data_IF_152497326415
#
_entry.id   IF_152497326415
#
_cell.length_a   1.000
_cell.length_b   1.000
_cell.length_c   1.000
_cell.angle_alpha   90.00
_cell.angle_beta   90.00
_cell.angle_gamma   90.00
#
_symmetry.space_group_name_H-M   'P 1'
#
loop_
_entity.id
_entity.type
_entity.pdbx_description
1 polymer ?
#
# COMPACT_ATOMS: atom_id res chain seq x y z
N UNK A 1 -6.13 17.01 -19.05
CA UNK A 1 -4.62 16.12 -17.62
C UNK A 1 -5.79 14.81 -17.33
N UNK A 2 -4.58 13.30 -17.48
CA UNK A 2 -5.31 12.11 -17.26
C UNK A 2 -5.22 12.07 -15.88
N UNK A 3 -6.30 11.23 -15.37
CA UNK A 3 -6.06 10.66 -13.61
C UNK A 3 -5.72 9.12 -12.84
N UNK A 4 -5.31 8.91 -12.53
CA UNK A 4 -4.57 7.62 -11.49
C UNK A 4 -5.17 7.65 -10.34
N UNK A 5 -5.50 6.04 -10.56
CA UNK A 5 -6.57 5.70 -9.06
C UNK A 5 -4.82 4.47 -8.78
N UNK A 6 -5.18 4.99 -7.10
CA UNK A 6 -4.37 3.65 -6.80
C UNK A 6 -5.04 3.09 -5.65
N UNK A 7 -5.63 1.73 -5.09
CA UNK A 7 -6.27 1.20 -4.35
C UNK A 7 -5.98 -0.08 -3.97
N UNK A 8 -6.30 -1.15 -3.21
CA UNK A 8 -6.12 -2.36 -2.52
C UNK A 8 -7.47 -2.46 -1.62
N UNK A 9 -7.81 -3.90 -1.43
CA UNK A 9 -9.05 -3.93 -0.39
C UNK A 9 -8.43 -5.60 -0.49
N UNK A 10 -8.21 -5.82 0.99
CA UNK A 10 -8.64 -7.00 1.59
C UNK A 10 -9.87 -8.33 1.58
N UNK A 11 -9.94 -9.11 1.18
CA UNK A 11 -11.25 -9.42 1.13
C UNK A 11 -11.29 -10.76 0.79
N UNK A 12 -12.15 -11.77 1.41
CA UNK A 12 -11.89 -13.32 0.41
C UNK A 12 -12.94 -13.45 -0.72
N UNK A 13 -12.08 -13.76 -1.82
CA UNK A 13 -12.63 -13.69 -3.53
C UNK A 13 -12.77 -15.40 -3.66
N UNK A 14 -13.51 -16.05 -3.62
CA UNK A 14 -14.21 -17.52 -4.59
C UNK A 14 -13.50 -17.74 -5.43
N UNK A 15 -13.93 -16.81 -6.51
CA UNK A 15 -13.58 -16.79 -8.03
C UNK A 15 -12.51 -15.76 -8.34
N UNK A 16 -11.23 -15.76 -7.55
CA UNK A 16 -10.44 -14.92 -8.22
C UNK A 16 -9.69 -14.41 -9.76
N UNK A 17 -9.64 -16.03 -10.58
CA UNK A 17 -9.61 -15.80 -11.87
C UNK A 17 -11.01 -15.29 -12.45
N UNK A 18 -12.27 -15.21 -12.41
CA UNK A 18 -13.39 -14.64 -12.62
C UNK A 18 -13.17 -13.23 -12.79
N UNK A 19 -13.22 -12.82 -11.67
CA UNK A 19 -13.18 -11.37 -11.28
C UNK A 19 -12.07 -11.05 -12.29
N UNK A 20 -10.34 -11.43 -12.10
CA UNK A 20 -9.82 -11.07 -12.71
C UNK A 20 -9.83 -10.59 -14.59
N UNK A 21 -11.05 -11.61 -15.32
CA UNK A 21 -11.45 -11.38 -16.37
C UNK A 21 -12.35 -9.99 -16.19
N UNK A 22 -13.40 -10.03 -15.48
CA UNK A 22 -14.10 -9.24 -15.32
C UNK A 22 -13.66 -7.57 -15.43
N UNK A 23 -12.60 -7.63 -14.38
CA UNK A 23 -11.56 -6.25 -14.51
C UNK A 23 -11.10 -6.33 -15.66
N UNK A 24 -10.80 -7.28 -16.13
CA UNK A 24 -9.89 -7.16 -17.84
C UNK A 24 -11.00 -6.75 -18.61
N UNK A 25 -11.96 -6.97 -18.98
CA UNK A 25 -13.01 -6.60 -19.96
C UNK A 25 -13.51 -5.13 -19.50
N UNK A 26 -14.26 -4.62 -18.16
CA UNK A 26 -14.11 -3.48 -17.97
C UNK A 26 -13.26 -2.60 -18.40
N UNK A 27 -12.08 -2.72 -17.28
CA UNK A 27 -11.03 -1.63 -17.72
C UNK A 27 -10.52 -1.64 -19.28
N UNK A 28 -10.74 -2.62 -20.36
CA UNK A 28 -10.37 -2.07 -21.43
C UNK A 28 -11.25 -1.39 -22.41
N UNK A 29 -12.75 -2.21 -22.22
CA UNK A 29 -14.14 -1.07 -22.64
C UNK A 29 -14.07 0.47 -21.91
N UNK A 30 -13.31 0.97 -20.98
CA UNK A 30 -12.92 2.15 -20.03
C UNK A 30 -12.01 2.52 -21.27
N UNK A 31 -11.07 1.88 -21.90
CA UNK A 31 -9.70 2.72 -22.63
C UNK A 31 -8.82 2.67 -21.46
N UNK A 32 -9.03 2.08 -20.14
CA UNK A 32 -8.13 2.55 -18.85
C UNK A 32 -6.69 1.52 -19.26
N UNK A 33 -5.36 1.97 -18.50
CA UNK A 33 -4.55 1.47 -18.73
C UNK A 33 -4.09 1.49 -17.25
N UNK A 34 -2.67 0.18 -16.55
CA UNK A 34 -2.18 0.29 -15.64
C UNK A 34 -2.26 -1.21 -15.26
N UNK A 35 -1.91 -1.26 -14.06
CA UNK A 35 -2.06 -2.55 -13.26
C UNK A 35 -3.18 -3.19 -12.37
N UNK A 36 -3.31 -3.85 -12.63
CA UNK A 36 -4.55 -4.84 -11.80
C UNK A 36 -4.04 -6.55 -10.76
N UNK A 37 -4.06 -6.46 -9.99
CA UNK A 37 -4.02 -7.71 -9.01
C UNK A 37 -5.10 -8.37 -8.26
N UNK A 38 -5.42 -9.42 -8.51
CA UNK A 38 -6.35 -9.80 -7.91
C UNK A 38 -5.54 -11.22 -7.26
N UNK A 39 -6.12 -11.25 -5.93
CA UNK A 39 -5.59 -13.00 -5.68
C UNK A 39 -7.13 -13.60 -4.56
N UNK A 40 -6.98 -15.07 -4.49
CA UNK A 40 -8.31 -15.38 -2.99
C UNK A 40 -8.30 -14.21 -1.64
N UNK A 41 -7.07 -13.35 -1.70
CA UNK A 41 -6.94 -12.45 -0.22
C UNK A 41 -7.62 -11.02 -0.86
N UNK A 42 -7.86 -10.81 -1.63
CA UNK A 42 -8.75 -9.19 -2.23
C UNK A 42 -8.25 -8.56 -3.61
N UNK A 43 -7.75 -7.29 -4.20
CA UNK A 43 -7.46 -6.32 -5.08
C UNK A 43 -6.58 -5.92 -4.72
N UNK A 44 -5.76 -5.54 -5.75
CA UNK A 44 -4.50 -4.35 -5.68
C UNK A 44 -4.41 -3.59 -7.19
N UNK A 45 -4.75 -2.44 -7.19
CA UNK A 45 -4.71 -1.37 -8.26
C UNK A 45 -4.32 -0.06 -8.68
N UNK A 46 -3.55 -0.22 -9.66
CA UNK A 46 -3.21 1.12 -9.92
C UNK A 46 -3.95 1.68 -11.46
N UNK A 47 -4.51 1.80 -11.75
CA UNK A 47 -5.14 2.42 -13.16
C UNK A 47 -4.75 3.72 -13.70
N UNK A 48 -4.94 4.40 -14.78
CA UNK A 48 -5.07 5.79 -15.57
C UNK A 48 -5.34 5.75 -16.46
N UNK A 49 -6.55 6.95 -17.09
CA UNK A 49 -7.16 7.05 -18.17
C UNK A 49 -7.73 8.51 -17.77
N UNK A 50 -8.99 8.74 -18.97
CA UNK A 50 -9.54 9.86 -18.73
C UNK A 50 -10.35 9.96 -17.11
N UNK A 51 -10.62 11.37 -16.79
CA UNK A 51 -11.34 11.30 -15.25
C UNK A 51 -12.53 10.83 -15.10
N UNK A 52 -13.53 10.97 -16.40
CA UNK A 52 -14.67 10.44 -16.78
C UNK A 52 -14.70 9.06 -16.63
N UNK A 53 -13.93 8.39 -17.43
CA UNK A 53 -13.54 7.20 -17.71
C UNK A 53 -13.07 6.42 -16.20
N UNK A 54 -12.16 6.94 -15.18
CA UNK A 54 -11.92 6.77 -13.79
C UNK A 54 -13.54 6.41 -13.31
N UNK A 55 -13.99 8.00 -13.22
CA UNK A 55 -15.23 7.84 -12.14
C UNK A 55 -16.23 6.12 -12.60
N UNK A 56 -16.01 6.30 -14.00
CA UNK A 56 -17.27 4.88 -14.20
C UNK A 56 -16.31 3.78 -13.64
N UNK A 57 -15.49 3.42 -13.66
CA UNK A 57 -14.64 2.50 -13.02
C UNK A 57 -14.95 2.24 -11.76
N UNK A 58 -14.74 3.38 -11.10
CA UNK A 58 -14.87 3.30 -9.36
C UNK A 58 -16.51 2.85 -9.00
N UNK A 59 -17.26 3.66 -9.72
CA UNK A 59 -19.02 3.20 -9.93
C UNK A 59 -18.94 2.14 -10.01
N UNK A 60 -18.46 1.19 -11.10
CA UNK A 60 -18.68 -0.40 -11.43
C UNK A 60 -17.87 -1.07 -10.29
N UNK A 61 -16.69 -0.54 -9.79
CA UNK A 61 -15.71 -1.62 -8.46
C UNK A 61 -17.13 -1.48 -7.54
N UNK A 62 -17.60 -0.05 -7.06
CA UNK A 62 -18.40 -0.29 -6.20
C UNK A 62 -19.88 -0.58 -5.85
N UNK A 63 -20.25 -1.15 -6.87
CA UNK A 63 -21.05 -1.87 -7.79
C UNK A 63 -21.22 -3.50 -6.82
N UNK A 64 -19.82 -3.92 -7.11
CA UNK A 64 -19.48 -5.41 -6.47
C UNK A 64 -19.28 -4.82 -4.97
N UNK A 65 -20.36 -5.92 -4.24
CA UNK A 65 -20.37 -5.88 -2.63
C UNK A 65 -18.84 -6.35 -2.17
N UNK A 66 -18.35 -7.26 -2.97
CA UNK A 66 -17.06 -7.86 -1.96
C UNK A 66 -15.85 -6.44 -2.49
N UNK A 67 -16.07 -5.22 -3.23
CA UNK A 67 -15.65 -4.89 -3.68
C UNK A 67 -16.25 -2.91 -3.05
N UNK A 68 -17.30 -2.74 -2.60
CA UNK A 68 -18.00 -1.85 -1.93
C UNK A 68 -16.79 -0.95 -0.67
N UNK A 69 -17.06 0.14 -0.93
CA UNK A 69 -16.48 0.70 0.24
C UNK A 69 -14.70 0.74 -0.09
N UNK A 70 -14.37 0.45 -1.16
CA UNK A 70 -12.74 0.65 -1.38
C UNK A 70 -12.02 2.08 -1.24
N UNK A 71 -11.07 2.65 -0.74
CA UNK A 71 -10.36 3.62 -0.33
C UNK A 71 -9.33 4.09 -1.38
N UNK A 72 -10.24 4.77 -2.75
CA UNK A 72 -9.47 4.89 -3.98
C UNK A 72 -8.57 6.28 -3.22
N UNK A 73 -7.77 6.07 -4.02
CA UNK A 73 -6.59 7.31 -3.69
C UNK A 73 -5.96 7.91 -5.17
N UNK A 74 -6.58 9.25 -5.49
CA UNK A 74 -6.78 9.55 -6.96
C UNK A 74 -5.47 10.55 -6.80
N UNK A 75 -4.32 10.60 -8.24
CA UNK A 75 -3.46 11.40 -8.54
C UNK A 75 -3.49 12.60 -9.95
N UNK A 76 -3.03 13.59 -10.08
CA UNK A 76 -3.42 13.56 -11.25
C UNK A 76 -1.85 13.84 -12.16
N UNK A 77 -1.90 13.24 -13.60
CA UNK A 77 -0.71 13.12 -14.49
C UNK A 77 -1.09 13.98 -16.27
N UNK A 78 -0.02 14.69 -16.30
CA UNK A 78 -0.04 15.48 -17.53
C UNK A 78 -0.74 14.28 -18.69
N UNK A 79 0.03 12.97 -18.88
CA UNK A 79 -0.40 11.62 -19.75
C UNK A 79 -1.06 10.50 -18.89
N UNK A 80 -0.78 9.36 -19.35
CA UNK A 80 -1.32 8.55 -19.07
C UNK A 80 -0.04 7.91 -19.00
N UNK A 81 0.54 7.54 -17.41
CA UNK A 81 2.00 6.80 -17.20
C UNK A 81 1.66 4.95 -17.83
N UNK A 82 0.80 4.81 -17.85
CA UNK A 82 0.58 3.42 -18.29
C UNK A 82 0.79 3.21 -19.91
N UNK A 83 1.76 2.57 -20.35
CA UNK A 83 1.66 2.07 -21.64
C UNK A 83 0.58 1.06 -22.28
N UNK A 84 0.54 0.18 -21.15
CA UNK A 84 -0.52 -1.13 -21.27
C UNK A 84 -1.71 -1.28 -20.11
N UNK A 85 -2.62 -2.29 -20.44
CA UNK A 85 -3.37 -2.80 -19.95
C UNK A 85 -3.00 -4.11 -18.86
N UNK A 86 -2.79 -4.45 -17.42
CA UNK A 86 -2.22 -6.01 -17.04
C UNK A 86 -3.13 -6.14 -16.25
N UNK A 87 -4.22 -7.18 -16.40
CA UNK A 87 -5.16 -7.34 -14.94
C UNK A 87 -4.94 -9.01 -15.00
N UNK A 88 -4.31 -8.99 -13.89
CA UNK A 88 -4.14 -10.50 -13.73
C UNK A 88 -4.22 -11.40 -12.45
N UNK A 89 -4.59 -12.71 -12.12
CA UNK A 89 -4.95 -13.75 -11.07
C UNK A 89 -2.93 -13.63 -10.30
N UNK A 90 -2.83 -13.36 -9.51
CA UNK A 90 -1.95 -13.70 -8.33
C UNK A 90 -2.51 -14.66 -6.88
N UNK A 91 -1.16 -15.21 -6.41
CA UNK A 91 -1.54 -16.37 -5.65
C UNK A 91 -1.59 -15.56 -4.11
N UNK A 92 -0.64 -13.95 -4.41
CA UNK A 92 -0.34 -13.08 -3.45
C UNK A 92 -0.83 -12.00 -4.17
N UNK A 93 -1.41 -10.83 -3.40
CA UNK A 93 -1.34 -8.97 -4.13
C UNK A 93 -0.39 -8.66 -3.84
N UNK A 94 0.54 -9.23 -2.81
CA UNK A 94 1.96 -8.49 -2.34
C UNK A 94 3.02 -9.88 -2.03
N UNK A 95 3.61 -9.86 -2.99
CA UNK A 95 4.55 -11.19 -3.12
C UNK A 95 5.19 -10.91 -2.07
N UNK A 96 5.11 -11.73 -0.65
CA UNK A 96 6.23 -11.83 0.82
C UNK A 96 6.69 -13.46 0.68
N UNK A 97 6.93 -14.33 -0.25
CA UNK A 97 7.10 -15.44 -0.19
C UNK A 97 7.40 -15.66 1.22
N UNK A 98 6.10 -15.57 2.02
CA UNK A 98 6.10 -16.09 3.47
C UNK A 98 4.56 -16.46 3.57
N UNK A 99 3.87 -15.98 2.48
CA UNK A 99 2.15 -16.26 2.97
C UNK A 99 1.30 -17.18 3.96
N UNK A 100 2.19 -18.10 4.01
CA UNK A 100 1.48 -19.55 5.15
C UNK A 100 2.25 -18.96 7.10
N UNK A 101 3.19 -18.03 6.69
CA UNK A 101 3.98 -17.97 8.14
C UNK A 101 3.05 -16.60 8.96
N UNK A 102 2.10 -16.01 8.09
CA UNK A 102 1.11 -14.64 9.29
C UNK A 102 -0.16 -15.10 8.78
N UNK A 103 -0.88 -14.54 9.39
CA UNK A 103 -2.14 -14.09 8.87
C UNK A 103 -2.80 -12.62 8.48
N UNK A 104 -3.28 -12.38 8.02
CA UNK A 104 -3.57 -11.00 7.79
C UNK A 104 -4.66 -10.19 8.65
N UNK A 105 -5.62 -10.88 9.31
CA UNK A 105 -6.47 -10.63 10.72
C UNK A 105 -5.72 -10.13 11.98
N UNK A 106 -4.76 -10.08 11.59
CA UNK A 106 -3.73 -9.75 12.81
C UNK A 106 -3.61 -7.86 12.54
N UNK A 107 -4.87 -7.60 12.71
CA UNK A 107 -4.98 -5.62 12.74
C UNK A 107 -4.13 -5.13 13.63
N UNK A 108 -2.55 -4.70 13.69
CA UNK A 108 -2.33 -3.52 13.82
C UNK A 108 -2.87 -2.05 14.09
N UNK A 109 -2.30 -1.18 14.65
CA UNK A 109 -3.25 0.06 15.25
C UNK A 109 -2.88 1.17 13.39
N UNK A 110 -3.85 0.96 12.51
CA UNK A 110 -3.97 2.11 11.71
C UNK A 110 -3.52 3.74 12.27
N UNK A 111 -2.78 4.37 11.99
CA UNK A 111 -3.00 5.70 12.70
C UNK A 111 -3.01 6.83 11.26
N UNK A 112 -3.66 7.81 11.21
CA UNK A 112 -3.92 9.11 10.24
C UNK A 112 -2.53 9.55 10.35
N UNK A 113 -2.97 10.44 8.93
CA UNK A 113 -1.40 11.07 8.27
C UNK A 113 -1.02 12.39 9.83
N UNK A 114 -2.25 12.86 10.41
CA UNK A 114 -2.05 13.78 11.31
C UNK A 114 -1.35 13.24 12.48
N UNK A 115 -1.40 12.18 13.17
CA UNK A 115 -1.23 11.58 14.02
C UNK A 115 0.70 11.34 13.60
N UNK A 116 0.62 10.82 13.16
CA UNK A 116 2.38 10.72 12.61
C UNK A 116 2.54 11.64 12.64
N UNK A 117 2.38 13.23 11.72
CA UNK A 117 3.25 14.45 11.45
C UNK A 117 3.03 15.16 13.18
N UNK A 118 2.23 15.19 13.95
CA UNK A 118 2.43 15.49 15.70
C UNK A 118 3.19 14.57 16.16
N UNK A 119 3.39 13.52 16.04
CA UNK A 119 4.87 12.66 16.48
C UNK A 119 6.09 12.76 16.25
N UNK A 120 6.18 13.81 14.74
CA UNK A 120 7.36 13.65 14.17
C UNK A 120 7.74 14.88 14.81
N UNK A 121 6.55 15.94 14.67
CA UNK A 121 6.88 17.04 15.10
C UNK A 121 7.64 17.28 16.72
N UNK A 122 6.97 16.69 17.87
CA UNK A 122 7.00 16.21 18.80
C UNK A 122 8.30 15.41 18.95
N UNK A 123 9.67 15.03 17.79
CA UNK A 123 10.83 14.30 18.31
C UNK A 123 10.36 13.21 19.50
N UNK A 124 9.70 12.53 19.05
CA UNK A 124 10.09 11.37 20.09
C UNK A 124 10.76 10.52 20.40
N UNK A 125 11.57 10.54 21.36
CA UNK A 125 13.13 9.08 20.90
C UNK A 125 12.73 8.25 20.80
N UNK A 126 11.51 7.20 21.03
CA UNK A 126 10.94 5.94 20.58
C UNK A 126 10.60 5.69 19.62
N UNK A 127 10.16 6.78 18.57
CA UNK A 127 9.42 6.55 16.88
C UNK A 127 10.39 6.15 15.63
N UNK A 128 9.96 4.97 15.47
CA UNK A 128 10.86 4.35 14.37
C UNK A 128 10.00 4.32 13.11
N UNK A 129 10.75 4.88 11.92
CA UNK A 129 9.80 4.98 11.16
C UNK A 129 10.22 4.17 10.22
N UNK A 130 9.32 2.73 9.66
CA UNK A 130 10.40 1.68 8.50
C UNK A 130 9.43 2.05 7.93
N UNK A 131 10.22 2.04 6.25
CA UNK A 131 9.97 2.08 5.01
C UNK A 131 10.14 0.39 4.38
N UNK A 132 8.43 0.44 4.21
CA UNK A 132 8.54 -1.06 3.96
C UNK A 132 8.32 -0.90 2.20
N UNK A 133 8.95 -0.07 1.34
CA UNK A 133 9.49 0.21 0.15
C UNK A 133 10.11 -0.78 -0.58
N UNK A 134 10.19 -0.92 -2.00
CA UNK A 134 11.46 -1.33 -2.58
C UNK A 134 12.81 0.12 -2.47
N UNK A 135 13.91 -0.59 -2.72
CA UNK A 135 14.99 0.35 -2.97
C UNK A 135 15.23 1.23 -3.56
N UNK A 136 14.44 1.31 -4.82
CA UNK A 136 14.62 2.29 -5.87
C UNK A 136 13.20 3.31 -5.20
N UNK A 137 12.45 3.24 -4.95
CA UNK A 137 11.32 4.18 -4.20
C UNK A 137 12.06 5.26 -2.81
N UNK A 138 12.99 4.69 -2.23
CA UNK A 138 13.76 5.56 -1.03
C UNK A 138 14.59 5.98 -1.66
N UNK A 139 14.54 6.03 -2.87
CA UNK A 139 15.99 6.76 -3.26
C UNK A 139 15.34 8.44 -4.24
N UNK A 140 14.14 8.04 -4.50
CA UNK A 140 13.38 9.08 -4.73
C UNK A 140 12.50 10.06 -3.76
N UNK A 141 12.25 9.85 -2.91
CA UNK A 141 11.78 10.38 -1.82
C UNK A 141 11.41 9.67 -0.19
N UNK A 142 11.47 9.82 0.83
CA UNK A 142 10.97 9.07 2.18
C UNK A 142 10.86 10.35 3.46
N UNK A 143 10.18 9.52 3.94
CA UNK A 143 10.28 10.71 5.34
C UNK A 143 11.21 10.92 5.81
N UNK A 144 11.96 12.00 6.54
CA UNK A 144 12.99 12.62 7.14
C UNK A 144 13.02 11.62 8.32
N UNK A 145 14.40 11.25 8.67
CA UNK A 145 15.00 10.38 10.19
C UNK A 145 14.04 8.81 9.77
N UNK A 146 13.53 8.53 8.91
CA UNK A 146 12.84 7.18 8.29
C UNK A 146 14.40 6.20 7.97
N UNK A 147 13.90 5.15 8.29
CA UNK A 147 15.03 4.12 8.75
C UNK A 147 14.62 3.10 6.96
N UNK A 148 15.41 2.72 6.51
CA UNK A 148 15.80 1.95 5.23
C UNK A 148 15.99 0.40 5.54
N UNK A 149 15.04 -0.40 5.75
CA UNK A 149 15.82 -1.84 6.01
C UNK A 149 16.48 -2.66 4.84
N UNK A 150 17.44 -3.15 5.36
CA UNK A 150 17.91 -3.91 4.27
C UNK A 150 17.14 -4.65 2.76
N UNK A 151 16.31 -4.33 2.67
CA UNK A 151 16.09 -5.13 1.42
C UNK A 151 15.76 -4.16 0.04
N UNK A 152 15.98 -5.34 -0.93
CA UNK A 152 15.76 -4.84 -2.59
C UNK A 152 14.46 -4.90 -2.86
N UNK A 153 13.89 -6.05 -2.56
CA UNK A 153 12.67 -5.48 -3.11
C UNK A 153 11.52 -6.15 -1.53
N UNK A 154 10.27 -5.97 -1.75
CA UNK A 154 9.54 -6.17 -0.37
C UNK A 154 9.64 -7.99 0.14
N UNK A 155 10.03 -8.75 -0.51
CA UNK A 155 9.73 -10.36 -0.57
C UNK A 155 10.87 -10.59 0.61
N UNK A 156 12.32 -9.90 0.49
CA UNK A 156 12.74 -10.09 0.79
C UNK A 156 12.49 -9.54 2.87
N UNK A 157 11.75 -9.23 3.39
CA UNK A 157 11.30 -8.93 4.39
C UNK A 157 11.81 -10.05 5.14
N UNK A 158 11.15 -11.41 4.74
CA UNK A 158 11.00 -12.09 5.78
C UNK A 158 12.69 -12.78 5.93
N UNK A 159 13.19 -12.86 5.08
CA UNK A 159 14.46 -13.01 4.90
C UNK A 159 15.71 -12.11 5.94
N UNK A 160 15.48 -11.45 6.58
CA UNK A 160 16.03 -9.95 6.86
C UNK A 160 14.93 -9.83 8.50
N UNK A 161 14.53 -10.23 8.93
CA UNK A 161 14.09 -10.52 10.23
C UNK A 161 14.93 -9.91 11.38
N UNK A 162 16.20 -10.64 11.73
CA UNK A 162 16.99 -9.98 12.96
C UNK A 162 17.74 -8.65 12.39
N UNK A 163 17.01 -7.80 11.66
CA UNK A 163 17.07 -6.46 11.35
C UNK A 163 16.33 -5.81 12.16
N UNK A 164 15.09 -6.25 12.04
CA UNK A 164 13.74 -5.44 13.06
C UNK A 164 14.20 -6.33 14.04
N UNK A 165 14.76 -6.73 15.17
CA UNK A 165 14.74 -7.25 16.20
C UNK A 165 15.43 -6.12 17.05
N UNK A 166 16.54 -5.24 16.57
CA UNK A 166 16.72 -3.94 17.44
C UNK A 166 15.52 -3.02 17.42
N UNK A 167 14.23 -2.94 17.42
CA UNK A 167 13.41 -2.33 17.54
C UNK A 167 12.56 -2.47 18.16
N UNK A 168 12.22 -3.66 18.51
CA UNK A 168 11.71 -4.32 19.85
C UNK A 168 11.46 -3.43 20.90
N UNK A 169 9.71 -3.23 21.60
CA UNK A 169 9.93 -2.06 22.67
C UNK A 169 9.87 -1.26 21.95
N UNK A 170 10.10 -0.17 21.17
CA UNK A 170 10.19 0.92 20.45
C UNK A 170 8.54 1.12 19.81
N UNK A 171 8.32 2.29 19.77
CA UNK A 171 7.17 2.66 19.08
C UNK A 171 6.76 2.46 17.20
N UNK A 172 6.82 1.57 16.49
CA UNK A 172 7.09 1.08 15.58
C UNK A 172 6.06 1.99 13.99
N UNK A 173 6.17 2.52 13.12
CA UNK A 173 5.02 2.82 12.26
C UNK A 173 5.73 2.61 11.27
N UNK A 174 5.34 1.54 10.29
CA UNK A 174 5.17 1.14 8.86
C UNK A 174 4.64 1.69 8.18
N UNK A 175 5.40 1.95 7.12
CA UNK A 175 4.62 3.27 5.90
C UNK A 175 5.06 2.12 4.35
N UNK A 176 4.33 2.46 3.53
CA UNK A 176 4.92 2.11 2.21
C UNK A 176 3.85 3.71 1.47
N UNK A 177 3.99 3.09 0.12
CA UNK A 177 3.25 4.08 -0.89
C UNK A 177 1.90 4.35 -0.58
N UNK A 178 1.18 2.97 -0.88
CA UNK A 178 -0.74 3.10 -0.50
C UNK A 178 -0.94 2.53 0.80
N UNK A 179 -0.04 2.33 1.65
CA UNK A 179 -0.60 1.41 2.96
C UNK A 179 -0.80 -0.71 2.64
N UNK A 180 -0.86 -1.09 1.54
CA UNK A 180 -0.75 -2.45 1.36
C UNK A 180 0.24 -3.31 1.44
N UNK A 181 1.60 -3.01 1.60
CA UNK A 181 2.46 -3.41 1.94
C UNK A 181 2.98 -3.48 3.57
N UNK A 182 2.36 -2.79 4.52
CA UNK A 182 2.41 -2.81 5.70
C UNK A 182 1.26 -3.66 6.28
N UNK A 183 0.59 -4.57 5.59
CA UNK A 183 -0.22 -5.43 6.08
C UNK A 183 0.10 -6.49 6.39
N UNK A 184 0.86 -7.47 5.15
CA UNK A 184 1.54 -8.21 5.29
C UNK A 184 2.48 -8.25 6.28
N UNK A 185 3.45 -6.96 6.13
CA UNK A 185 4.57 -6.56 7.50
C UNK A 185 4.96 -6.61 8.44
N UNK A 186 3.08 -5.83 8.82
CA UNK A 186 3.02 -5.61 10.26
C UNK A 186 2.46 -7.61 11.32
N UNK A 187 1.64 -8.09 10.30
CA UNK A 187 1.57 -9.30 10.61
C UNK A 187 2.85 -10.21 10.59
N UNK A 188 3.56 -10.62 9.71
CA UNK A 188 4.58 -11.11 9.67
C UNK A 188 6.02 -10.64 11.03
N UNK A 189 6.00 -9.13 11.37
CA UNK A 189 6.28 -8.81 12.36
C UNK A 189 5.58 -9.40 13.99
N UNK A 190 4.58 -9.40 13.81
CA UNK A 190 3.83 -9.75 15.35
C UNK A 190 3.55 -11.34 15.49
N UNK A 191 3.69 -12.03 14.15
CA UNK A 191 3.93 -13.40 14.05
C UNK A 191 5.95 -13.53 14.94
N UNK A 192 6.87 -12.87 14.64
CA UNK A 192 8.11 -12.81 15.03
C UNK A 192 8.10 -12.00 16.44
N UNK A 193 6.73 -11.81 17.11
CA UNK A 193 7.50 -11.44 18.45
C UNK A 193 7.42 -9.97 18.52
N UNK A 194 6.91 -9.48 17.81
CA UNK A 194 6.71 -7.62 17.61
C UNK A 194 5.45 -6.77 18.42
N UNK A 195 5.56 -6.27 19.52
CA UNK A 195 4.04 -5.99 20.26
C UNK A 195 3.17 -5.72 19.90
N UNK A 196 2.01 -5.98 18.93
CA UNK A 196 0.73 -5.48 18.55
C UNK A 196 0.46 -3.89 18.58
N UNK A 197 0.48 -4.00 19.75
CA UNK A 197 0.25 -2.42 20.75
C UNK A 197 0.66 -1.13 20.49
N UNK A 198 2.37 -1.76 20.11
CA UNK A 198 3.75 -0.29 19.99
C UNK A 198 4.29 -1.00 18.12
N UNK A 199 3.48 -1.57 17.30
CA UNK A 199 3.20 -1.46 15.98
C UNK A 199 2.03 -1.28 15.42
N UNK A 200 2.59 0.29 14.60
CA UNK A 200 1.57 1.09 13.94
C UNK A 200 1.91 0.98 12.22
N UNK A 201 0.27 1.16 12.05
CA UNK A 201 0.67 1.47 10.06
C UNK A 201 0.16 2.86 9.98
N UNK A 202 0.70 3.19 8.59
CA UNK A 202 0.36 4.41 8.51
C UNK A 202 -0.61 4.86 7.10
N UNK A 203 -2.07 5.03 7.64
CA UNK A 203 -3.04 4.95 6.79
C UNK A 203 -3.25 5.40 5.48
N UNK A 204 -3.30 4.47 4.69
CA UNK A 204 -3.22 5.11 3.18
C UNK A 204 -2.06 5.84 2.85
N UNK A 205 -1.31 5.42 3.64
CA UNK A 205 0.32 5.51 3.24
C UNK A 205 0.92 7.04 2.85
N UNK A 206 1.88 7.19 2.03
CA UNK A 206 2.65 8.06 1.74
C UNK A 206 1.76 9.53 1.24
N UNK A 207 0.82 8.54 0.26
CA UNK A 207 0.24 9.36 -0.72
C UNK A 207 -1.19 10.31 0.53
N UNK A 208 -1.61 9.49 1.27
CA UNK A 208 -2.63 10.23 1.82
C UNK A 208 -1.81 11.72 2.81
N UNK A 209 -0.84 11.42 3.06
CA UNK A 209 0.37 11.93 3.79
C UNK A 209 0.61 13.42 2.94
N UNK A 210 1.42 13.04 1.85
CA UNK A 210 1.99 14.25 1.32
C UNK A 210 0.53 14.82 0.72
N UNK A 211 -0.72 14.11 0.55
CA UNK A 211 -1.76 15.12 -0.22
C UNK A 211 -1.97 15.98 0.68
N UNK A 212 -2.63 15.75 2.51
CA UNK A 212 -2.29 16.74 3.49
C UNK A 212 -1.35 17.50 4.01
N UNK A 213 -0.38 17.42 3.97
CA UNK A 213 1.06 18.47 4.16
C UNK A 213 1.68 18.72 3.19
N UNK A 214 1.86 18.17 2.17
CA UNK A 214 2.90 19.01 0.69
C UNK A 214 4.12 19.09 1.35
N UNK A 215 4.55 20.51 1.10
CA UNK A 215 5.57 21.13 1.15
C UNK A 215 5.93 21.14 3.30
N UNK A 216 4.78 21.40 3.64
CA UNK A 216 4.68 21.64 4.90
C UNK A 216 4.89 20.29 5.60
N UNK A 217 4.96 19.03 4.85
CA UNK A 217 5.25 17.58 5.65
C UNK A 217 6.63 17.22 6.01
N UNK A 218 6.92 16.35 6.28
CA UNK A 218 8.24 15.93 6.89
C UNK A 218 8.75 14.68 5.52
N UNK A 219 7.90 14.53 4.42
CA UNK A 219 8.44 13.54 3.48
C UNK A 219 8.95 14.55 2.25
N UNK A 220 10.06 14.19 2.17
CA UNK A 220 11.16 14.70 1.40
C UNK A 220 11.53 14.21 -0.05
N UNK A 221 11.46 14.60 -0.84
CA UNK A 221 11.39 13.98 -2.26
C UNK A 221 10.23 13.89 -2.93
N UNK A 222 10.05 12.59 -3.85
CA UNK A 222 8.85 12.68 -4.85
C UNK A 222 8.07 11.70 -4.14
N UNK A 223 7.00 10.58 -4.67
CA UNK A 223 6.57 9.91 -4.26
C UNK A 223 5.82 9.53 -5.55
#
# INVERSE_FOLDING_TARGET
>A
MKKVLLYYKFVEIEDPKQLAQQHKEVCTALQLKGRILISENGINGTVGGDPELIEKYKEYANQHELLEGIDFKESKSASNPFSDLSVKYRGELVTTDAKDEFQLCQRVQHIKPKTLHLWMQQEQEDLVLLDMRNDYEWRIGRFKDAIRPPMKYFRDLKDNLDFYEQFKGKKIVLFCTGGIRCEPASALLVENGFDPDNLYQLEGGIMKYVDRYGSDGFYIGDC
#
